data_IF_052071395614
#
_entry.id   IF_052071395614
#
_cell.length_a   1.000
_cell.length_b   1.000
_cell.length_c   1.000
_cell.angle_alpha   90.00
_cell.angle_beta   90.00
_cell.angle_gamma   90.00
#
_symmetry.space_group_name_H-M   'P 1'
#
loop_
_entity.id
_entity.type
_entity.pdbx_description
1 polymer ?
#
# COMPACT_ATOMS: atom_id res chain seq x y z
N UNK A 1 7.21 0.27 -25.10
CA UNK A 1 7.14 -0.02 -23.40
C UNK A 1 8.31 0.77 -23.30
N UNK A 2 9.28 -0.10 -23.92
CA UNK A 2 10.69 0.21 -23.38
C UNK A 2 11.35 1.89 -24.42
N UNK A 3 10.65 1.85 -25.35
CA UNK A 3 10.99 3.62 -25.62
C UNK A 3 10.02 4.58 -24.25
N UNK A 4 9.33 4.12 -23.89
CA UNK A 4 8.78 5.00 -22.49
C UNK A 4 9.51 5.35 -21.31
N UNK A 5 10.30 4.36 -21.21
CA UNK A 5 11.41 4.19 -20.21
C UNK A 5 12.56 5.37 -19.96
N UNK A 6 12.39 5.93 -18.64
CA UNK A 6 13.54 6.58 -18.77
C UNK A 6 14.26 5.85 -17.72
N UNK A 7 15.89 5.58 -18.37
CA UNK A 7 16.71 5.00 -17.22
C UNK A 7 16.59 5.78 -15.97
N UNK A 8 16.59 4.57 -15.14
CA UNK A 8 16.59 5.40 -13.91
C UNK A 8 18.59 4.49 -12.95
N UNK A 9 19.56 5.59 -13.67
CA UNK A 9 21.18 5.93 -13.05
C UNK A 9 21.31 6.11 -11.85
N UNK A 10 20.71 6.49 -11.15
CA UNK A 10 20.99 6.76 -9.43
C UNK A 10 20.34 6.11 -8.56
N UNK A 11 20.46 6.26 -7.29
CA UNK A 11 19.52 6.13 -6.34
C UNK A 11 18.44 6.74 -5.97
N UNK A 12 17.66 5.72 -5.22
CA UNK A 12 16.19 6.05 -5.48
C UNK A 12 15.97 6.81 -4.48
N UNK A 13 15.79 8.53 -4.62
CA UNK A 13 15.67 8.95 -3.68
C UNK A 13 14.54 9.32 -3.88
N UNK A 14 14.23 8.94 -2.40
CA UNK A 14 12.32 8.87 -1.40
C UNK A 14 11.86 10.28 -1.45
N UNK A 15 12.67 11.02 -0.69
CA UNK A 15 12.40 12.72 -0.49
C UNK A 15 12.10 13.16 -2.08
N UNK A 16 13.08 13.37 -2.52
CA UNK A 16 12.85 14.10 -3.92
C UNK A 16 11.53 14.01 -5.11
N UNK A 17 11.30 12.15 -5.11
CA UNK A 17 10.26 11.63 -5.78
C UNK A 17 9.16 12.06 -4.78
N UNK A 18 8.97 11.93 -3.36
CA UNK A 18 7.77 12.58 -2.68
C UNK A 18 7.69 13.72 -2.98
N UNK A 19 8.49 15.11 -3.11
CA UNK A 19 8.08 16.03 -3.40
C UNK A 19 8.34 16.39 -4.60
N UNK A 20 8.23 15.81 -5.54
CA UNK A 20 7.76 16.13 -7.10
C UNK A 20 6.23 16.09 -7.30
N UNK A 21 5.83 14.51 -6.17
CA UNK A 21 4.61 13.85 -6.38
C UNK A 21 3.39 14.89 -5.44
N UNK A 22 4.00 15.31 -4.66
CA UNK A 22 3.32 16.02 -3.64
C UNK A 22 3.29 17.98 -4.24
N UNK A 23 4.17 18.33 -5.48
CA UNK A 23 3.79 19.48 -6.22
C UNK A 23 2.72 19.08 -7.47
N UNK A 24 3.00 17.53 -7.83
CA UNK A 24 2.25 17.17 -8.83
C UNK A 24 0.89 16.91 -8.45
N UNK A 25 0.35 16.84 -7.45
CA UNK A 25 -1.18 17.01 -6.52
C UNK A 25 -1.21 18.44 -6.39
N UNK A 26 -0.31 19.38 -6.03
CA UNK A 26 -0.52 20.70 -5.70
C UNK A 26 -1.16 21.45 -7.09
N UNK A 27 -0.50 21.22 -8.12
CA UNK A 27 -1.09 21.95 -9.57
C UNK A 27 -2.30 20.97 -9.89
N UNK A 28 -2.26 19.72 -10.23
CA UNK A 28 -3.00 19.17 -10.48
C UNK A 28 -4.76 19.04 -9.72
N UNK A 29 -4.52 19.38 -8.57
CA UNK A 29 -6.11 19.38 -7.49
C UNK A 29 -5.89 18.19 -7.05
N UNK A 30 -7.24 17.90 -6.23
CA UNK A 30 -7.56 16.73 -5.65
C UNK A 30 -7.56 15.52 -6.16
N UNK A 31 -7.43 14.35 -5.78
CA UNK A 31 -6.94 12.87 -6.30
C UNK A 31 -7.29 11.76 -5.56
N UNK A 32 -7.50 10.73 -6.47
CA UNK A 32 -7.05 9.22 -5.47
C UNK A 32 -5.96 8.56 -5.83
N UNK A 33 -4.85 8.37 -4.79
CA UNK A 33 -3.63 7.70 -5.09
C UNK A 33 -3.88 6.29 -4.97
N UNK A 34 -3.42 6.00 -6.30
CA UNK A 34 -3.19 4.25 -6.45
C UNK A 34 -1.83 3.93 -6.76
N UNK A 35 -1.48 3.24 -5.37
CA UNK A 35 0.20 2.95 -5.31
C UNK A 35 0.50 1.65 -5.86
N UNK A 36 1.40 0.78 -6.30
CA UNK A 36 2.28 -0.29 -6.37
C UNK A 36 3.12 -0.76 -5.83
N UNK A 37 3.86 -2.08 -4.92
CA UNK A 37 4.60 -1.96 -4.81
C UNK A 37 5.72 -1.28 -4.19
N UNK A 38 6.84 -0.86 -4.12
CA UNK A 38 8.04 -0.13 -3.93
C UNK A 38 7.19 1.10 -4.00
N UNK A 39 6.15 1.68 -4.83
CA UNK A 39 5.50 3.15 -4.81
C UNK A 39 4.61 3.05 -3.85
N UNK A 40 4.57 2.34 -3.04
CA UNK A 40 3.98 2.17 -1.94
C UNK A 40 4.16 3.07 -0.77
N UNK A 41 5.66 2.98 -0.36
CA UNK A 41 6.76 4.37 0.81
C UNK A 41 6.09 5.38 0.05
N UNK A 42 6.27 5.69 -1.51
CA UNK A 42 6.52 7.28 -1.58
C UNK A 42 4.75 7.65 -1.43
N UNK A 43 3.89 6.18 -1.85
CA UNK A 43 2.21 6.60 -1.57
C UNK A 43 1.98 7.24 -0.37
N UNK A 44 2.54 6.36 1.17
CA UNK A 44 2.56 7.34 2.32
C UNK A 44 3.25 8.73 2.65
N UNK A 45 4.26 8.54 1.74
CA UNK A 45 5.12 10.04 2.46
C UNK A 45 4.25 10.78 1.34
N UNK A 46 3.53 11.26 0.10
CA UNK A 46 3.12 11.95 -0.30
C UNK A 46 1.42 12.28 0.63
N UNK A 47 0.71 11.42 1.12
CA UNK A 47 -0.38 11.39 1.53
C UNK A 47 -0.06 12.10 2.99
N UNK A 48 0.80 11.84 3.82
CA UNK A 48 1.33 12.54 4.85
C UNK A 48 1.29 13.50 4.75
N UNK A 49 1.91 14.39 3.40
CA UNK A 49 2.46 15.31 3.50
C UNK A 49 1.43 16.57 2.71
N UNK A 50 0.33 15.88 1.66
CA UNK A 50 -0.65 16.75 0.95
C UNK A 50 -1.71 16.37 1.46
N UNK A 51 -3.20 17.39 1.66
CA UNK A 51 -4.28 16.98 1.98
C UNK A 51 -5.17 16.45 0.07
N UNK A 52 -4.16 17.17 -0.60
CA UNK A 52 -4.91 17.01 -2.27
C UNK A 52 -5.27 15.48 -2.03
N UNK A 53 -4.08 14.82 -1.74
CA UNK A 53 -5.15 13.12 -1.93
C UNK A 53 -5.89 13.04 -1.13
N UNK A 54 -7.48 12.47 -1.67
CA UNK A 54 -8.72 12.49 -1.05
C UNK A 54 -8.92 10.93 -0.87
N UNK A 55 -8.04 10.23 -1.16
CA UNK A 55 -7.99 8.91 -0.99
C UNK A 55 -6.55 7.70 -1.21
N UNK A 56 -6.62 6.91 -0.17
CA UNK A 56 -5.33 5.54 -0.79
C UNK A 56 -6.03 4.60 -1.08
N UNK A 57 -5.01 4.07 -2.53
CA UNK A 57 -5.67 2.61 -3.01
C UNK A 57 -4.04 1.77 -3.19
N UNK A 58 -3.69 1.43 -2.22
CA UNK A 58 -2.68 1.01 -1.98
C UNK A 58 -2.47 -0.73 -2.51
N UNK A 59 -2.04 -1.04 -3.65
CA UNK A 59 -1.68 -2.58 -4.14
C UNK A 59 -0.09 -3.27 -3.68
N UNK A 60 -0.24 -4.12 -2.44
CA UNK A 60 0.69 -4.67 -2.25
C UNK A 60 1.85 -3.78 -1.90
N UNK A 61 1.89 -2.85 -1.30
CA UNK A 61 2.76 -1.82 -0.46
C UNK A 61 3.72 -2.66 0.50
N UNK A 62 5.16 -2.58 0.20
CA UNK A 62 6.00 -3.40 0.60
C UNK A 62 6.78 -3.00 2.00
N UNK A 63 6.14 -1.75 2.44
CA UNK A 63 5.94 -1.27 3.87
C UNK A 63 4.78 -0.41 4.32
N UNK A 64 5.47 0.21 5.41
CA UNK A 64 3.81 0.59 6.21
C UNK A 64 4.85 1.93 7.08
N UNK A 65 3.85 2.97 7.37
CA UNK A 65 4.95 3.90 8.25
C UNK A 65 4.01 3.88 9.80
N UNK A 66 4.81 4.28 10.24
CA UNK A 66 4.05 3.88 12.17
C UNK A 66 3.90 5.07 13.17
N UNK A 67 3.55 5.38 13.96
CA UNK A 67 4.29 6.84 15.14
C UNK A 67 5.40 6.32 15.53
N UNK A 68 6.59 7.05 15.79
CA UNK A 68 7.77 6.90 16.12
C UNK A 68 7.52 5.78 17.65
N UNK A 69 8.44 4.79 17.95
CA UNK A 69 7.91 4.12 18.86
C UNK A 69 7.08 3.11 18.88
N UNK A 70 6.12 2.80 18.06
CA UNK A 70 4.95 2.21 17.75
C UNK A 70 5.42 1.26 16.94
N UNK A 71 6.31 1.41 15.84
CA UNK A 71 6.52 0.24 14.87
C UNK A 71 6.50 -0.62 15.12
N UNK A 72 5.74 -1.88 14.98
CA UNK A 72 5.44 -3.43 14.95
C UNK A 72 6.81 -4.20 14.88
N UNK A 73 6.98 -4.94 15.62
CA UNK A 73 8.35 -6.19 14.92
C UNK A 73 7.28 -7.26 14.55
N UNK A 74 7.66 -7.61 12.95
CA UNK A 74 7.08 -8.74 12.53
C UNK A 74 8.35 -9.46 12.04
N UNK A 75 8.30 -11.47 13.09
CA UNK A 75 9.11 -11.74 12.66
C UNK A 75 8.76 -13.25 11.87
N UNK A 76 9.76 -13.10 10.62
CA UNK A 76 9.69 -14.28 9.26
C UNK A 76 10.16 -14.83 9.27
N UNK A 77 10.47 -16.18 9.24
CA UNK A 77 11.53 -16.72 8.32
C UNK A 77 11.73 -17.22 7.32
N UNK A 78 13.02 -17.56 6.52
CA UNK A 78 13.20 -17.48 4.56
C UNK A 78 12.27 -16.50 4.39
N UNK A 79 12.62 -15.21 4.21
CA UNK A 79 12.61 -13.67 3.81
C UNK A 79 13.06 -13.78 2.90
N UNK A 80 12.82 -12.74 1.27
CA UNK A 80 13.81 -12.28 0.64
C UNK A 80 14.46 -11.43 0.77
N UNK A 81 13.45 -10.20 1.64
CA UNK A 81 13.99 -9.05 2.25
C UNK A 81 13.67 -9.14 3.72
N UNK A 82 14.21 -7.89 4.66
CA UNK A 82 13.32 -7.70 6.12
C UNK A 82 12.09 -7.52 6.20
N UNK A 83 11.26 -7.96 6.73
CA UNK A 83 10.23 -7.86 6.84
C UNK A 83 9.90 -6.36 8.21
N UNK A 84 9.81 -5.08 7.48
CA UNK A 84 9.50 -4.05 9.03
C UNK A 84 8.65 -2.57 8.11
N UNK A 85 8.01 -1.84 9.22
CA UNK A 85 7.62 -0.45 8.78
C UNK A 85 8.73 0.11 9.21
N UNK A 86 8.58 2.03 9.00
CA UNK A 86 9.09 3.12 9.57
C UNK A 86 8.69 3.86 10.24
N UNK A 87 9.27 3.99 11.05
CA UNK A 87 8.67 5.59 12.61
C UNK A 87 8.64 6.65 11.54
N UNK A 88 7.33 7.31 11.53
CA UNK A 88 7.44 9.08 11.66
C UNK A 88 6.56 9.36 12.64
N UNK A 89 6.80 11.28 12.89
CA UNK A 89 6.27 11.56 13.80
C UNK A 89 5.33 11.53 14.25
N UNK A 90 4.33 11.42 15.06
CA UNK A 90 2.81 11.19 15.28
C UNK A 90 2.12 11.98 14.34
N UNK A 91 2.28 13.28 14.67
CA UNK A 91 1.10 13.99 14.16
C UNK A 91 1.27 14.41 12.43
N UNK A 92 2.17 13.67 12.13
CA UNK A 92 2.24 13.06 10.43
C UNK A 92 1.38 12.25 10.33
N UNK A 93 1.59 10.62 11.01
CA UNK A 93 1.06 9.89 11.11
C UNK A 93 -0.49 10.05 10.66
N UNK A 94 -0.89 10.76 11.85
CA UNK A 94 -2.28 11.08 11.93
C UNK A 94 -2.99 11.89 11.02
N UNK A 95 -1.99 12.56 9.93
CA UNK A 95 -2.71 12.67 9.03
C UNK A 95 -3.30 11.46 7.62
N UNK A 96 -2.67 10.59 7.79
CA UNK A 96 -3.19 9.44 7.25
C UNK A 96 -4.74 9.04 7.54
N UNK A 97 -5.31 9.40 8.91
CA UNK A 97 -6.32 8.99 9.68
C UNK A 97 -7.87 10.02 8.97
N UNK A 98 -7.29 11.01 7.77
CA UNK A 98 -8.30 11.80 7.41
C UNK A 98 -8.79 11.58 6.39
N UNK A 99 -8.56 10.51 5.61
CA UNK A 99 -8.57 9.99 4.34
C UNK A 99 -9.24 8.25 4.32
N UNK A 100 -10.04 7.96 3.16
CA UNK A 100 -10.04 6.30 3.47
C UNK A 100 -9.01 5.65 2.85
N UNK A 101 -8.51 4.87 3.42
CA UNK A 101 -7.45 3.65 3.00
C UNK A 101 -7.57 2.34 2.43
N UNK A 102 -7.45 1.93 1.24
CA UNK A 102 -7.79 0.49 1.05
C UNK A 102 -6.23 0.01 1.07
N UNK A 103 -5.66 -1.30 1.41
CA UNK A 103 -5.15 -2.23 0.71
C UNK A 103 -5.29 -3.72 0.61
N UNK A 104 -4.32 -3.54 -0.93
CA UNK A 104 -5.27 -5.03 -1.25
C UNK A 104 -3.83 -5.71 -1.60
N UNK A 105 -4.06 -7.45 -1.96
CA UNK A 105 -3.05 -8.79 -1.78
C UNK A 105 -3.88 -9.45 -2.49
N UNK A 106 -3.03 -10.10 -3.11
CA UNK A 106 -3.15 -10.67 -4.64
C UNK A 106 -3.18 -11.95 -3.56
N UNK A 107 -3.27 -13.30 -4.48
CA UNK A 107 -3.07 -14.95 -4.48
C UNK A 107 -1.82 -15.34 -3.93
N UNK A 108 -1.39 -16.90 -3.62
CA UNK A 108 -0.37 -17.21 -3.45
C UNK A 108 0.51 -16.77 -2.22
N UNK A 109 0.02 -15.65 -1.64
CA UNK A 109 0.39 -15.52 0.12
C UNK A 109 0.00 -16.20 1.13
N UNK A 110 1.32 -17.04 1.65
CA UNK A 110 0.50 -18.02 2.97
C UNK A 110 0.31 -17.20 3.79
N UNK A 111 -1.10 -17.89 4.89
CA UNK A 111 -1.35 -17.61 6.07
C UNK A 111 0.14 -17.18 6.98
N UNK A 112 -0.69 -16.47 7.67
CA UNK A 112 0.74 -15.94 9.26
C UNK A 112 1.40 -17.19 9.97
N UNK A 113 0.63 -18.38 9.63
CA UNK A 113 1.58 -19.18 10.70
C UNK A 113 2.06 -20.44 9.99
N UNK A 114 2.05 -19.89 8.90
CA UNK A 114 2.64 -20.84 7.68
C UNK A 114 3.69 -20.02 6.88
N UNK A 115 4.68 -21.38 6.83
CA UNK A 115 6.11 -21.05 5.87
C UNK A 115 6.10 -21.53 4.64
N UNK A 116 6.19 -21.00 3.54
CA UNK A 116 5.98 -21.39 2.06
C UNK A 116 7.91 -21.49 1.48
N UNK A 117 7.43 -22.55 0.69
CA UNK A 117 9.74 -22.89 0.15
C UNK A 117 10.22 -21.05 -0.38
N UNK A 118 9.30 -21.12 -0.80
CA UNK A 118 9.69 -19.25 -1.82
C UNK A 118 9.90 -18.30 -0.44
N UNK A 119 11.06 -17.67 -0.44
CA UNK A 119 11.12 -16.77 -0.37
C UNK A 119 10.61 -15.50 -0.08
N UNK A 120 10.25 -15.41 -0.93
CA UNK A 120 9.24 -14.14 -1.42
C UNK A 120 7.75 -14.24 -1.17
N UNK A 121 7.30 -15.29 -0.94
CA UNK A 121 5.93 -15.33 -0.08
C UNK A 121 5.88 -15.84 1.04
N UNK A 122 6.85 -15.79 1.53
CA UNK A 122 7.38 -15.20 3.06
C UNK A 122 7.37 -13.96 3.46
N UNK A 123 7.90 -13.20 2.88
CA UNK A 123 8.06 -12.04 2.80
C UNK A 123 6.95 -11.39 2.08
N UNK A 124 6.02 -11.71 1.67
CA UNK A 124 4.61 -11.00 1.14
C UNK A 124 3.84 -11.56 2.41
N UNK A 125 3.91 -12.67 3.19
CA UNK A 125 3.54 -12.89 4.85
C UNK A 125 3.60 -11.65 5.20
N UNK A 126 4.15 -11.64 5.45
CA UNK A 126 4.97 -10.97 6.65
C UNK A 126 4.42 -9.35 6.38
N UNK A 127 4.59 -8.83 5.09
CA UNK A 127 4.31 -7.86 4.56
C UNK A 127 2.73 -7.23 4.99
N UNK A 128 1.93 -8.76 3.97
CA UNK A 128 0.45 -8.58 5.37
C UNK A 128 0.28 -8.47 6.10
N UNK A 129 1.07 -9.63 7.05
CA UNK A 129 0.67 -9.04 8.31
C UNK A 129 0.75 -7.57 9.17
N UNK A 130 1.95 -7.37 8.53
CA UNK A 130 2.21 -5.50 8.92
C UNK A 130 1.26 -4.48 8.27
N UNK A 131 0.09 -4.97 7.32
CA UNK A 131 -0.53 -4.26 6.87
C UNK A 131 -1.81 -4.11 7.82
N UNK A 132 -2.01 -5.44 7.73
CA UNK A 132 -3.18 -5.36 9.11
C UNK A 132 -2.94 -4.71 10.33
N UNK A 133 -1.85 -4.90 11.45
CA UNK A 133 -1.16 -3.70 12.41
C UNK A 133 -1.07 -2.35 11.61
N UNK A 134 -0.84 -2.13 10.82
CA UNK A 134 -1.19 -0.59 10.21
C UNK A 134 -2.69 -0.09 10.50
N UNK A 135 -3.22 -1.12 10.05
CA UNK A 135 -4.74 -0.90 9.58
C UNK A 135 -5.59 -0.82 11.15
N UNK A 136 -4.96 -1.84 11.93
CA UNK A 136 -5.55 -1.42 13.24
C UNK A 136 -4.98 -0.08 14.34
N UNK A 137 -4.03 0.70 13.71
CA UNK A 137 -3.54 1.79 14.24
C UNK A 137 -3.84 2.96 13.87
N UNK A 138 -4.47 3.17 12.34
CA UNK A 138 -5.06 4.09 11.78
C UNK A 138 -6.23 4.45 12.40
N UNK A 139 -7.15 2.86 12.57
CA UNK A 139 -8.58 2.98 12.89
C UNK A 139 -8.90 3.12 14.87
N UNK A 140 -7.61 3.05 15.28
CA UNK A 140 -7.50 2.58 16.71
C UNK A 140 -7.21 4.33 16.60
N UNK A 141 -7.05 5.13 15.67
CA UNK A 141 -6.54 6.61 15.79
C UNK A 141 -8.18 7.47 15.07
N UNK A 142 -9.05 6.78 14.47
CA UNK A 142 -10.37 7.50 14.21
C UNK A 142 -10.09 7.54 12.64
N UNK A 143 -8.82 6.62 11.87
CA UNK A 143 -9.13 6.86 10.49
C UNK A 143 -9.97 5.44 9.60
N UNK A 144 -10.10 5.35 8.66
CA UNK A 144 -10.72 4.36 7.63
C UNK A 144 -9.80 3.60 6.95
N UNK A 145 -9.30 2.27 7.34
CA UNK A 145 -8.33 1.38 6.72
C UNK A 145 -8.70 0.18 6.51
N UNK A 146 -8.71 -0.67 5.32
CA UNK A 146 -9.57 -1.58 5.10
C UNK A 146 -8.07 -2.50 4.54
N UNK A 147 -7.92 -3.76 4.85
CA UNK A 147 -6.94 -4.60 4.20
C UNK A 147 -7.84 -5.40 3.35
N UNK A 148 -7.73 -5.70 2.05
CA UNK A 148 -8.56 -6.94 1.52
C UNK A 148 -7.32 -7.88 0.75
N UNK A 149 -7.72 -9.53 1.15
CA UNK A 149 -6.98 -10.38 0.53
C UNK A 149 -8.14 -10.93 -0.27
N UNK A 150 -8.01 -10.91 -1.32
CA UNK A 150 -8.21 -10.85 -2.34
C UNK A 150 -9.08 -12.28 -2.40
N UNK A 151 -7.91 -13.42 -2.31
CA UNK A 151 -8.85 -14.89 -2.43
C UNK A 151 -10.03 -15.06 -0.89
N UNK A 152 -9.97 -14.19 -0.21
CA UNK A 152 -11.21 -13.90 0.94
C UNK A 152 -12.21 -12.92 0.49
N UNK A 153 -12.04 -12.27 -0.20
CA UNK A 153 -12.79 -11.85 -1.21
C UNK A 153 -13.78 -12.77 -2.74
N UNK A 154 -13.22 -13.90 -2.57
CA UNK A 154 -13.70 -15.07 -4.39
C UNK A 154 -12.97 -14.38 -5.37
N UNK A 155 -11.67 -13.67 -5.29
CA UNK A 155 -11.06 -13.28 -6.30
C UNK A 155 -9.59 -14.06 -6.25
N UNK A 156 -9.49 -15.33 -7.02
CA UNK A 156 -8.42 -15.75 -6.94
C UNK A 156 -7.28 -15.88 -8.53
N UNK A 157 -6.02 -16.63 -8.10
CA UNK A 157 -5.15 -16.79 -9.46
C UNK A 157 -4.51 -15.27 -9.95
N UNK A 158 -4.63 -14.40 -8.56
CA UNK A 158 -3.70 -13.03 -8.67
C UNK A 158 -2.35 -13.14 -8.19
N UNK A 159 -1.47 -12.61 -9.09
CA UNK A 159 -0.23 -12.19 -8.89
C UNK A 159 -0.06 -11.18 -8.00
N UNK A 160 1.00 -10.55 -8.05
CA UNK A 160 1.64 -9.08 -7.67
C UNK A 160 1.28 -8.10 -8.10
N UNK A 161 1.05 -8.37 -9.72
CA UNK A 161 0.74 -7.45 -10.64
C UNK A 161 -0.95 -7.49 -10.69
N UNK A 162 -1.87 -7.91 -10.03
CA UNK A 162 -3.16 -8.27 -10.05
C UNK A 162 -4.00 -7.03 -11.10
N UNK A 163 -3.43 -6.34 -11.57
CA UNK A 163 -3.72 -5.24 -12.30
C UNK A 163 -3.45 -5.25 -13.66
N UNK A 164 -2.11 -6.37 -13.80
CA UNK A 164 -2.25 -6.91 -15.18
C UNK A 164 -2.70 -8.53 -15.51
N UNK A 165 -3.12 -8.89 -14.49
CA UNK A 165 -3.81 -10.27 -14.85
C UNK A 165 -4.79 -10.53 -15.29
N UNK A 166 -5.48 -11.62 -16.12
CA UNK A 166 -6.37 -12.26 -16.55
C UNK A 166 -7.84 -11.60 -15.98
N UNK A 167 -7.89 -11.49 -14.61
CA UNK A 167 -9.15 -11.28 -14.29
C UNK A 167 -9.19 -9.60 -13.33
N UNK A 168 -8.20 -9.16 -13.78
CA UNK A 168 -7.78 -7.41 -13.53
C UNK A 168 -9.15 -6.61 -13.57
N UNK A 169 -10.20 -7.31 -14.64
CA UNK A 169 -11.53 -6.35 -15.03
C UNK A 169 -11.98 -6.66 -13.54
N UNK A 170 -11.99 -7.73 -12.64
CA UNK A 170 -13.08 -8.46 -11.97
C UNK A 170 -12.05 -7.66 -10.22
N UNK A 171 -10.72 -7.13 -10.51
CA UNK A 171 -9.80 -6.80 -9.13
C UNK A 171 -10.56 -5.15 -9.52
N UNK A 172 -10.37 -4.60 -10.63
CA UNK A 172 -10.88 -3.29 -11.06
C UNK A 172 -11.86 -2.86 -10.68
N UNK A 173 -13.65 -3.61 -10.33
CA UNK A 173 -14.92 -3.56 -10.41
C UNK A 173 -14.42 -3.60 -8.83
N UNK A 174 -13.86 -4.56 -8.23
CA UNK A 174 -14.01 -5.02 -6.27
C UNK A 174 -13.79 -3.06 -6.09
N UNK A 175 -12.39 -2.43 -6.79
CA UNK A 175 -11.75 -1.38 -6.39
C UNK A 175 -12.91 -0.54 -6.64
N UNK A 176 -13.25 -0.33 -7.74
CA UNK A 176 -14.50 0.66 -8.21
C UNK A 176 -16.02 0.76 -7.16
N UNK A 177 -15.92 -0.72 -6.59
CA UNK A 177 -17.21 -0.30 -5.58
C UNK A 177 -16.82 -0.37 -4.50
N UNK A 178 -15.38 0.10 -3.84
CA UNK A 178 -15.17 0.25 -2.77
C UNK A 178 -14.87 1.86 -2.69
N UNK A 179 -14.50 2.39 -3.80
CA UNK A 179 -14.54 4.42 -4.08
C UNK A 179 -15.54 4.30 -4.42
N UNK A 180 -16.57 3.46 -4.92
CA UNK A 180 -18.67 4.07 -4.50
C UNK A 180 -18.92 4.08 -3.11
N UNK A 181 -18.51 3.17 -2.19
CA UNK A 181 -19.10 3.16 -1.02
C UNK A 181 -18.29 4.38 -0.07
N UNK A 182 -17.66 4.74 -0.78
CA UNK A 182 -16.57 6.17 0.02
C UNK A 182 -17.24 7.78 -0.80
N UNK A 183 -18.00 6.96 -2.12
CA UNK A 183 -18.74 8.39 -2.76
C UNK A 183 -17.44 9.43 -3.53
N UNK A 184 -16.41 8.00 -3.63
CA UNK A 184 -15.69 8.72 -4.52
C UNK A 184 -15.20 8.39 -6.00
N UNK A 185 -16.27 7.50 -6.75
CA UNK A 185 -16.66 7.10 -7.93
C UNK A 185 -18.24 7.51 -7.88
N UNK A 186 -18.53 7.83 -9.19
CA UNK A 186 -19.97 8.37 -10.22
C UNK A 186 -20.05 7.11 -10.58
#
# INVERSE_FOLDING_TARGET
FFQQMTPNIGEFDIPKVTEALVATFEKAGEGIFITHSQGGIIGWNVAMQTPKVTAVVAIEPGTFPFPEGEVPTITKENTSFPVGGFGVPKEQFLTLTKRPIVIYFGDNIPDFDKTAELPAQNFWSGVRELAYKFAEVINANGGDCKVIDLPKAGITGNTHFMFQDLNNQEVFEHIYKWLESKKLAN
#
